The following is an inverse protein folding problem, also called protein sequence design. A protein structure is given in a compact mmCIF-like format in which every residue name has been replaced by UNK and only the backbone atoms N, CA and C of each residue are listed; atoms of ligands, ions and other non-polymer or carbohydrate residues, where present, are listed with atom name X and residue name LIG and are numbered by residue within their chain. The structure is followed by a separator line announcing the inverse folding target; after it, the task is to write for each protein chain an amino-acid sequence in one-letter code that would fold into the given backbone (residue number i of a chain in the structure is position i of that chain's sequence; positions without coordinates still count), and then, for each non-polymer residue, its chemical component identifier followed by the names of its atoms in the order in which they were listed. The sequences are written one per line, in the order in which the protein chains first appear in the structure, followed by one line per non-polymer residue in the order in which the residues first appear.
data_IF_465494356219
#
_entry.id   IF_465494356219
#
_cell.length_a   1.000
_cell.length_b   1.000
_cell.length_c   1.000
_cell.angle_alpha   90.00
_cell.angle_beta   90.00
_cell.angle_gamma   90.00
#
_symmetry.space_group_name_H-M   'P 1'
#
loop_
_entity.id
_entity.type
_entity.pdbx_description
1 polymer ?
#
# COMPACT_ATOMS: atom_id res chain seq x y z
N UNK A 1 9.20 21.74 -19.58
CA UNK A 1 9.18 20.84 -20.50
C UNK A 1 7.68 20.09 -20.52
N UNK A 2 7.21 20.39 -21.74
CA UNK A 2 5.67 19.41 -21.90
C UNK A 2 5.82 18.01 -21.08
N UNK A 3 4.74 17.73 -20.38
CA UNK A 3 5.12 16.00 -20.26
C UNK A 3 4.47 15.52 -21.51
N UNK A 4 4.79 14.65 -22.28
CA UNK A 4 4.06 13.67 -23.56
C UNK A 4 2.43 12.94 -23.19
N UNK A 5 1.83 12.90 -23.96
CA UNK A 5 0.62 12.03 -23.40
C UNK A 5 1.06 10.55 -22.79
N UNK A 6 0.22 10.75 -21.88
CA UNK A 6 0.72 9.15 -21.09
C UNK A 6 0.27 8.10 -22.15
N UNK A 7 0.88 7.05 -21.95
CA UNK A 7 0.45 5.53 -22.52
C UNK A 7 -0.78 4.95 -22.72
N UNK A 8 -1.13 3.91 -22.84
CA UNK A 8 -2.41 3.63 -22.25
C UNK A 8 -2.16 2.75 -21.43
N UNK A 9 -3.67 2.21 -20.50
CA UNK A 9 -2.84 1.20 -19.60
C UNK A 9 -3.21 0.19 -19.99
N UNK A 10 -2.63 -1.00 -19.22
CA UNK A 10 -1.43 -0.50 -17.61
C UNK A 10 0.17 0.43 -18.42
N UNK A 11 0.25 0.73 -17.26
CA UNK A 11 1.06 1.60 -17.54
C UNK A 11 2.45 2.00 -16.56
N UNK A 12 1.65 1.46 -15.49
CA UNK A 12 2.97 1.34 -14.15
C UNK A 12 4.00 0.78 -14.13
N UNK A 13 3.31 -0.35 -13.47
CA UNK A 13 4.24 -1.83 -13.06
C UNK A 13 4.65 -2.32 -14.51
N UNK A 14 4.29 -2.40 -15.19
CA UNK A 14 4.01 -3.13 -16.43
C UNK A 14 3.42 -2.71 -17.31
N UNK A 15 3.93 -2.83 -18.69
CA UNK A 15 3.26 -1.88 -20.12
C UNK A 15 2.49 -3.46 -20.65
N UNK A 16 1.50 -3.01 -21.71
CA UNK A 16 1.06 -4.05 -22.32
C UNK A 16 2.08 -5.23 -22.56
N UNK A 17 3.25 -4.58 -23.17
CA UNK A 17 4.66 -5.47 -23.61
C UNK A 17 5.22 -5.74 -22.83
N UNK A 18 5.02 -5.29 -21.31
CA UNK A 18 6.05 -6.29 -20.03
C UNK A 18 4.95 -7.05 -20.32
N UNK A 19 3.27 -7.19 -20.08
CA UNK A 19 2.62 -8.14 -19.76
C UNK A 19 3.25 -9.37 -20.68
N UNK A 20 3.14 -9.56 -21.84
CA UNK A 20 3.45 -10.27 -23.13
C UNK A 20 5.01 -10.82 -22.44
N UNK A 21 5.69 -10.16 -22.44
CA UNK A 21 7.30 -10.58 -21.87
C UNK A 21 7.31 -11.38 -20.36
N UNK A 22 6.39 -11.43 -19.84
CA UNK A 22 5.87 -11.81 -18.29
C UNK A 22 5.30 -13.21 -18.41
N UNK A 23 4.40 -13.05 -19.61
CA UNK A 23 3.80 -14.47 -19.88
C UNK A 23 4.80 -15.13 -20.38
N UNK A 24 5.72 -14.83 -21.27
CA UNK A 24 6.66 -15.56 -22.44
C UNK A 24 7.55 -16.35 -21.20
N UNK A 25 8.13 -15.76 -20.42
CA UNK A 25 9.36 -16.20 -19.28
C UNK A 25 8.87 -16.80 -18.33
N UNK A 26 6.89 -17.11 -18.05
CA UNK A 26 6.46 -17.77 -17.19
C UNK A 26 6.34 -19.13 -17.85
N UNK A 27 5.98 -19.69 -19.21
CA UNK A 27 6.48 -20.59 -19.95
C UNK A 27 7.54 -21.01 -20.45
N UNK A 28 8.48 -20.04 -20.10
CA UNK A 28 9.87 -20.55 -20.42
C UNK A 28 11.10 -21.22 -19.70
N UNK A 29 11.15 -20.07 -18.16
CA UNK A 29 11.45 -20.18 -17.21
C UNK A 29 10.81 -21.05 -15.98
N UNK A 30 11.53 -21.97 -15.66
CA UNK A 30 10.79 -22.98 -14.25
C UNK A 30 11.17 -22.27 -13.15
N UNK A 31 11.97 -21.03 -12.93
CA UNK A 31 11.62 -19.82 -11.92
C UNK A 31 10.89 -18.63 -11.83
N UNK A 32 10.43 -18.85 -13.10
CA UNK A 32 9.55 -17.49 -13.68
C UNK A 32 7.93 -18.48 -13.01
N UNK A 33 7.86 -19.41 -13.37
CA UNK A 33 6.77 -20.40 -13.68
C UNK A 33 6.53 -20.30 -12.01
N UNK A 34 7.37 -20.95 -11.42
CA UNK A 34 7.48 -20.97 -9.54
C UNK A 34 6.98 -19.43 -8.73
N UNK A 35 7.44 -18.38 -9.47
CA UNK A 35 7.08 -17.52 -8.91
C UNK A 35 6.10 -17.41 -9.44
N UNK A 36 5.53 -17.16 -10.42
CA UNK A 36 3.78 -17.01 -10.84
C UNK A 36 3.11 -17.76 -10.24
N UNK A 37 3.48 -19.02 -9.67
CA UNK A 37 2.28 -19.98 -8.97
C UNK A 37 2.15 -19.64 -7.69
N UNK A 38 3.04 -18.97 -6.88
CA UNK A 38 3.02 -18.02 -5.66
C UNK A 38 1.97 -17.33 -5.83
N UNK A 39 2.02 -16.71 -6.64
CA UNK A 39 1.21 -15.02 -6.67
C UNK A 39 -0.12 -15.16 -7.21
N UNK A 40 -0.36 -16.27 -8.26
CA UNK A 40 -1.69 -16.91 -7.97
C UNK A 40 -2.14 -17.68 -7.18
N UNK A 41 -1.74 -18.40 -6.23
CA UNK A 41 -2.08 -19.01 -4.99
C UNK A 41 -2.51 -18.02 -4.27
N UNK A 42 -2.11 -16.80 -3.78
CA UNK A 42 -2.09 -15.90 -3.43
C UNK A 42 -3.39 -15.23 -3.83
N UNK A 43 -3.58 -14.50 -5.14
CA UNK A 43 -4.99 -14.02 -5.39
C UNK A 43 -5.71 -15.02 -5.22
N UNK A 44 -6.00 -16.65 -5.86
CA UNK A 44 -6.92 -17.69 -5.91
C UNK A 44 -7.51 -17.71 -3.86
N UNK A 45 -6.48 -17.30 -3.33
CA UNK A 45 -7.01 -17.64 -1.45
C UNK A 45 -7.98 -16.23 -1.24
N UNK A 46 -7.28 -15.19 -1.95
CA UNK A 46 -8.04 -13.98 -1.84
C UNK A 46 -9.45 -13.87 -2.77
N UNK A 47 -9.94 -14.63 -3.66
CA UNK A 47 -10.69 -14.72 -4.10
C UNK A 47 -12.10 -15.44 -3.86
N UNK A 48 -12.03 -16.50 -2.12
CA UNK A 48 -12.75 -17.13 -1.43
C UNK A 48 -12.96 -16.32 -0.12
N UNK A 49 -12.01 -15.00 -0.02
CA UNK A 49 -12.06 -14.41 1.37
C UNK A 49 -13.16 -13.37 0.98
N UNK A 50 -13.98 -12.96 1.92
CA UNK A 50 -14.52 -11.74 2.40
C UNK A 50 -13.64 -10.71 2.25
N UNK A 51 -13.99 -8.99 1.73
CA UNK A 51 -13.25 -8.12 2.06
C UNK A 51 -13.42 -7.36 3.17
N UNK A 52 -12.63 -7.58 4.32
CA UNK A 52 -13.00 -6.90 5.57
C UNK A 52 -11.70 -6.10 6.31
N UNK A 53 -12.08 -4.63 6.08
CA UNK A 53 -11.32 -3.85 6.00
C UNK A 53 -10.87 -3.72 7.84
N UNK A 54 -9.44 -3.17 8.14
CA UNK A 54 -9.17 -3.25 9.32
C UNK A 54 -9.89 -1.27 9.84
N UNK A 55 -10.19 -2.13 11.38
CA UNK A 55 -11.57 -0.72 11.95
C UNK A 55 -10.53 0.77 12.08
N UNK A 56 -9.11 0.64 11.59
CA UNK A 56 -8.22 1.83 11.74
C UNK A 56 -6.92 1.48 11.49
N UNK A 57 -6.27 2.79 11.01
CA UNK A 57 -4.91 2.49 10.82
C UNK A 57 -4.16 1.51 11.79
N UNK A 58 -3.07 1.05 11.05
CA UNK A 58 -1.89 0.56 11.95
C UNK A 58 -1.03 1.28 12.35
N UNK A 59 -0.70 0.73 13.61
CA UNK A 59 0.40 1.75 14.64
C UNK A 59 1.68 1.73 14.04
N UNK A 60 3.05 1.75 14.68
CA UNK A 60 4.31 1.83 14.34
C UNK A 60 4.77 0.87 14.96
N UNK A 61 5.61 0.22 13.57
CA UNK A 61 5.97 -1.60 14.04
C UNK A 61 6.80 -1.46 15.30
N UNK A 62 7.57 -0.32 15.83
CA UNK A 62 8.69 -0.17 16.66
C UNK A 62 7.75 -0.57 18.32
N UNK A 63 6.91 0.13 18.30
CA UNK A 63 5.97 -0.06 19.43
C UNK A 63 5.86 -1.81 19.24
N UNK A 64 5.72 -2.59 18.72
CA UNK A 64 5.69 -3.84 19.07
C UNK A 64 6.36 -4.52 19.80
N UNK A 65 7.45 -4.09 20.85
CA UNK A 65 8.34 -4.86 21.71
C UNK A 65 7.57 -4.98 23.28
N UNK A 66 7.96 -5.95 23.62
CA UNK A 66 8.06 -6.51 25.38
C UNK A 66 8.60 -5.08 26.21
N UNK A 67 7.57 -4.36 27.22
CA UNK A 67 8.14 -3.64 27.78
C UNK A 67 9.40 -3.89 28.79
N UNK A 68 9.31 -5.26 29.18
CA UNK A 68 10.01 -5.77 30.43
C UNK A 68 11.50 -6.13 29.56
N UNK A 69 11.47 -6.65 28.46
CA UNK A 69 12.22 -7.29 27.93
C UNK A 69 12.64 -6.52 26.62
N UNK A 70 12.37 -5.73 26.62
CA UNK A 70 12.60 -5.28 24.96
C UNK A 70 12.23 -6.11 23.73
N UNK A 71 12.29 -7.59 24.05
CA UNK A 71 11.98 -8.27 22.72
C UNK A 71 10.99 -8.40 21.76
N UNK A 72 10.73 -8.52 20.61
CA UNK A 72 9.57 -8.32 20.10
C UNK A 72 8.46 -9.34 19.89
N UNK A 73 7.21 -8.40 19.98
CA UNK A 73 6.21 -9.30 20.75
C UNK A 73 5.71 -10.20 19.46
N UNK A 74 5.29 -11.67 20.00
CA UNK A 74 4.60 -12.70 18.92
C UNK A 74 3.24 -12.23 19.20
N UNK A 75 2.34 -12.06 17.90
CA UNK A 75 1.45 -12.45 17.79
C UNK A 75 0.56 -13.74 18.17
N UNK A 76 -0.45 -13.85 19.31
CA UNK A 76 -1.41 -15.03 19.85
C UNK A 76 -2.33 -15.33 19.39
N UNK A 77 -2.98 -15.25 20.08
CA UNK A 77 -4.63 -15.72 19.75
C UNK A 77 -5.29 -14.71 19.60
N UNK A 78 -6.60 -14.84 18.76
CA UNK A 78 -7.13 -13.50 18.07
C UNK A 78 -8.40 -13.98 19.31
N UNK A 79 -8.48 -13.12 20.31
CA UNK A 79 -9.56 -12.74 21.37
C UNK A 79 -10.64 -11.62 21.47
N UNK A 80 -10.86 -11.15 19.71
CA UNK A 80 -11.85 -10.47 19.61
C UNK A 80 -11.56 -10.13 18.25
N UNK A 81 -12.57 -9.37 17.53
CA UNK A 81 -12.59 -8.27 16.03
C UNK A 81 -11.29 -7.67 16.59
N UNK A 82 -10.27 -7.83 15.60
CA UNK A 82 -9.31 -7.00 15.17
C UNK A 82 -8.48 -6.91 16.97
N UNK A 83 -8.21 -7.62 17.91
CA UNK A 83 -7.72 -7.74 18.74
C UNK A 83 -7.27 -9.62 19.49
N UNK A 84 -6.07 -8.92 19.65
CA UNK A 84 -5.08 -10.32 19.79
C UNK A 84 -4.22 -10.53 21.01
N UNK A 85 -4.24 -11.66 21.60
CA UNK A 85 -2.76 -11.71 22.57
C UNK A 85 -1.42 -11.10 22.26
N UNK A 86 -0.67 -10.62 22.86
CA UNK A 86 0.72 -10.28 22.67
C UNK A 86 1.36 -11.26 23.57
N UNK A 87 2.11 -12.31 23.13
CA UNK A 87 3.20 -12.79 23.55
C UNK A 87 4.86 -12.78 23.67
N UNK A 88 5.29 -12.01 24.86
CA UNK A 88 6.99 -12.30 25.07
C UNK A 88 7.30 -13.38 25.21
N UNK A 89 8.41 -13.53 24.11
CA UNK A 89 9.22 -14.86 23.82
C UNK A 89 10.47 -15.15 24.92
N UNK A 90 10.80 -14.27 25.50
CA UNK A 90 11.13 -14.66 26.88
C UNK A 90 10.85 -14.44 27.98
N UNK A 91 10.30 -13.98 28.34
CA UNK A 91 9.41 -14.09 29.70
C UNK A 91 8.00 -14.97 29.87
N UNK A 92 7.64 -14.97 28.35
CA UNK A 92 6.24 -16.09 28.34
C UNK A 92 4.96 -14.75 28.65
N UNK A 93 4.92 -13.81 29.32
CA UNK A 93 3.88 -13.28 29.62
C UNK A 93 2.83 -12.49 28.57
N UNK A 94 1.63 -12.53 28.75
CA UNK A 94 0.95 -11.65 27.77
C UNK A 94 0.81 -10.66 27.82
N UNK A 95 0.92 -9.42 27.26
CA UNK A 95 0.60 -8.33 27.54
C UNK A 95 -0.37 -7.54 26.72
N UNK A 96 -1.35 -6.95 27.27
CA UNK A 96 -2.62 -6.33 27.45
C UNK A 96 -1.74 -5.41 25.92
N UNK A 97 -2.95 -5.30 25.12
CA UNK A 97 -2.52 -4.26 24.34
C UNK A 97 -3.55 -2.49 24.78
N UNK A 98 -3.28 -2.02 24.82
CA UNK A 98 -3.88 -0.12 25.06
C UNK A 98 -3.83 0.69 23.84
N UNK A 99 -4.94 1.14 23.20
CA UNK A 99 -5.39 1.78 22.12
C UNK A 99 -5.17 3.13 22.39
N UNK A 100 -5.52 3.20 23.71
CA UNK A 100 -5.34 4.28 24.08
C UNK A 100 -4.08 5.19 24.13
N UNK A 101 -3.09 4.38 23.81
CA UNK A 101 -1.48 5.02 24.22
C UNK A 101 -0.84 4.19 23.00
N UNK A 102 0.33 5.05 21.80
CA UNK A 102 0.74 4.27 21.12
C UNK A 102 1.66 3.41 21.41
N UNK A 103 2.04 3.68 22.54
CA UNK A 103 3.61 2.94 22.83
C UNK A 103 2.96 1.29 23.50
N UNK A 104 1.61 1.25 23.79
CA UNK A 104 1.48 0.18 24.11
C UNK A 104 0.03 -0.35 23.26
N UNK A 105 -0.22 0.38 22.06
CA UNK A 105 -1.20 -0.21 21.22
C UNK A 105 -0.66 -0.83 20.58
N UNK A 106 -0.75 -2.56 20.36
CA UNK A 106 0.00 -3.71 20.20
C UNK A 106 -0.70 -4.47 19.01
N UNK A 107 -2.33 -4.34 19.01
CA UNK A 107 -3.58 -4.52 18.16
C UNK A 107 -2.81 -3.65 16.74
N UNK A 108 -3.08 -2.57 17.22
CA UNK A 108 -2.81 -1.23 16.01
C UNK A 108 -1.14 -1.61 15.30
N UNK A 109 -0.13 -2.63 15.80
CA UNK A 109 1.06 -2.57 15.29
C UNK A 109 0.51 -4.07 14.66
N UNK A 110 -0.36 -4.95 15.25
CA UNK A 110 -0.54 -5.75 14.17
C UNK A 110 -1.57 -5.85 12.85
N UNK A 111 -2.24 -4.52 12.97
CA UNK A 111 -2.91 -4.55 12.02
C UNK A 111 -2.50 -3.92 10.49
N UNK A 112 -1.02 -3.52 10.72
CA UNK A 112 -0.14 -3.40 9.44
C UNK A 112 0.41 -4.60 8.81
N UNK A 113 0.10 -5.51 8.62
CA UNK A 113 0.00 -7.27 8.30
C UNK A 113 -1.65 -6.95 7.21
N UNK A 114 -2.62 -7.24 7.86
CA UNK A 114 -4.06 -7.19 6.85
C UNK A 114 -4.23 -6.05 6.22
N UNK A 115 -4.06 -4.85 6.30
CA UNK A 115 -3.37 -3.54 5.61
C UNK A 115 -3.06 -4.14 4.47
N UNK A 116 -1.51 -4.53 4.77
CA UNK A 116 -0.68 -4.70 3.46
C UNK A 116 -0.53 -6.31 2.65
N UNK A 117 -1.51 -6.74 3.54
CA UNK A 117 -2.04 -7.84 2.41
C UNK A 117 -2.88 -7.45 1.58
N UNK A 118 -4.03 -7.00 1.93
CA UNK A 118 -4.83 -6.27 0.46
C UNK A 118 -4.30 -5.11 0.06
N UNK A 119 -3.29 -4.76 0.52
CA UNK A 119 -2.81 -3.58 -0.61
C UNK A 119 -1.55 -4.46 -1.45
N UNK A 120 -0.86 -5.53 -1.15
CA UNK A 120 -0.25 -6.66 -1.94
C UNK A 120 -0.81 -7.72 -2.68
N UNK A 121 -2.32 -7.65 -2.36
CA UNK A 121 -3.04 -8.74 -2.71
C UNK A 121 -3.95 -8.09 -4.49
N UNK A 122 -4.46 -6.47 -4.32
CA UNK A 122 -4.70 -5.57 -5.19
C UNK A 122 -3.84 -5.82 -6.26
N UNK A 123 -2.16 -5.73 -6.44
CA UNK A 123 -1.57 -5.96 -7.33
C UNK A 123 -1.35 -7.66 -7.63
N UNK A 124 -0.94 -8.81 -6.57
CA UNK A 124 -1.47 -10.09 -7.21
C UNK A 124 -2.85 -10.34 -7.80
N UNK A 125 -4.11 -9.87 -7.46
CA UNK A 125 -5.20 -10.05 -8.37
C UNK A 125 -5.09 -9.18 -10.07
N UNK A 126 -4.34 -8.04 -10.01
CA UNK A 126 -4.03 -7.79 -11.11
C UNK A 126 -3.42 -7.96 -12.06
N UNK A 127 -2.01 -8.81 -11.78
CA UNK A 127 -1.15 -9.64 -12.28
C UNK A 127 -1.83 -10.82 -12.68
N UNK A 128 -2.71 -11.84 -11.61
CA UNK A 128 -3.48 -12.70 -12.19
C UNK A 128 -4.54 -12.84 -13.57
N UNK A 129 -5.09 -11.10 -13.07
CA UNK A 129 -5.97 -11.02 -14.36
C UNK A 129 -5.28 -10.63 -15.61
N UNK A 130 -4.15 -10.27 -15.46
CA UNK A 130 -3.39 -10.01 -17.03
C UNK A 130 -3.05 -10.99 -17.39
N UNK A 131 -2.27 -12.19 -16.61
CA UNK A 131 -1.52 -13.16 -17.17
C UNK A 131 -3.05 -14.45 -17.89
N UNK A 132 -4.28 -14.30 -16.95
CA UNK A 132 -4.97 -15.17 -17.72
C UNK A 132 -6.23 -15.24 -17.96
N UNK A 133 -6.48 -13.55 -18.35
CA UNK A 133 -8.04 -13.04 -18.62
C UNK A 133 -9.25 -13.32 -17.76
N UNK A 134 -8.48 -13.90 -16.55
CA UNK A 134 -9.87 -14.06 -15.44
C UNK A 134 -10.65 -12.93 -14.97
N UNK A 135 -12.07 -12.53 -15.10
CA UNK A 135 -12.36 -11.31 -14.66
C UNK A 135 -12.78 -11.43 -13.32
N UNK A 136 -12.85 -12.84 -12.61
CA UNK A 136 -13.21 -12.53 -11.11
C UNK A 136 -11.64 -11.81 -10.62
N UNK A 137 -10.44 -11.91 -10.85
CA UNK A 137 -9.36 -11.60 -9.83
C UNK A 137 -9.60 -10.08 -10.43
N UNK A 138 -9.64 -9.32 -11.51
CA UNK A 138 -10.14 -7.69 -11.83
C UNK A 138 -11.36 -7.44 -10.61
N UNK A 139 -12.38 -8.26 -10.56
CA UNK A 139 -13.87 -7.98 -9.83
C UNK A 139 -13.50 -7.81 -8.44
N UNK A 140 -12.62 -9.20 -7.81
CA UNK A 140 -12.10 -8.69 -6.57
C UNK A 140 -11.11 -7.65 -6.16
N UNK A 141 -10.53 -7.59 -6.93
CA UNK A 141 -9.25 -6.10 -7.19
C UNK A 141 -10.17 -4.80 -6.91
N UNK A 142 -11.28 -4.33 -7.90
CA UNK A 142 -12.47 -3.53 -7.75
C UNK A 142 -12.93 -3.69 -6.28
N UNK A 143 -13.34 -4.59 -5.81
CA UNK A 143 -14.13 -4.63 -4.42
C UNK A 143 -13.22 -3.91 -3.70
N UNK A 144 -11.73 -4.09 -3.29
CA UNK A 144 -10.71 -3.73 -2.00
C UNK A 144 -10.57 -2.47 -2.44
N UNK A 145 -10.12 -1.96 -3.99
CA UNK A 145 -10.45 -0.90 -3.73
C UNK A 145 -11.47 0.42 -3.67
N UNK A 146 -12.62 0.13 -3.83
CA UNK A 146 -13.58 0.56 -3.41
C UNK A 146 -14.29 0.52 -2.51
N UNK A 147 -14.08 -0.59 -1.71
CA UNK A 147 -14.01 -0.72 0.05
C UNK A 147 -13.08 0.35 0.77
N UNK A 148 -11.72 0.44 -0.14
CA UNK A 148 -10.85 1.70 0.55
C UNK A 148 -11.54 2.99 0.27
N UNK A 149 -11.64 2.85 -1.06
CA UNK A 149 -12.22 4.37 -1.21
C UNK A 149 -13.13 4.75 -0.65
N UNK A 150 -14.53 4.35 0.07
CA UNK A 150 -15.25 4.68 0.97
C UNK A 150 -14.79 4.62 2.32
N UNK A 151 -13.56 4.23 2.44
CA UNK A 151 -13.67 3.83 4.12
C UNK A 151 -12.29 4.83 4.60
N UNK A 152 -11.07 5.15 3.46
CA UNK A 152 -9.96 5.91 3.68
C UNK A 152 -10.09 7.37 4.30
N UNK A 153 -11.09 7.93 4.13
CA UNK A 153 -11.08 9.55 4.91
C UNK A 153 -11.70 9.11 6.22
N UNK A 154 -12.22 7.86 6.46
CA UNK A 154 -12.97 7.77 7.73
C UNK A 154 -11.60 7.87 8.85
N UNK A 155 -10.38 6.72 8.56
CA UNK A 155 -9.39 6.87 9.46
C UNK A 155 -8.88 8.09 9.76
N UNK A 156 -8.68 8.39 11.45
CA UNK A 156 -7.97 9.45 11.75
C UNK A 156 -6.07 9.52 11.35
N UNK A 157 -5.97 10.71 11.28
CA UNK A 157 -4.57 10.76 10.90
C UNK A 157 -4.10 11.10 12.30
N UNK A 158 -3.01 10.13 12.19
CA UNK A 158 -1.89 10.22 13.43
C UNK A 158 -0.23 9.91 12.84
N UNK A 159 0.65 10.79 13.60
CA UNK A 159 1.88 10.11 13.78
C UNK A 159 2.25 8.77 14.74
N UNK A 160 3.80 8.80 14.75
CA UNK A 160 4.36 7.79 15.62
C UNK A 160 4.08 7.62 17.10
N UNK A 161 3.45 8.90 17.59
CA UNK A 161 2.66 9.44 19.01
C UNK A 161 1.66 9.18 18.55
N UNK A 162 1.01 9.39 17.58
CA UNK A 162 -0.96 9.14 18.18
C UNK A 162 -1.53 10.74 17.90
N UNK A 163 -0.10 11.57 17.51
CA UNK A 163 -1.04 13.16 17.08
C UNK A 163 -1.30 13.12 15.55
N UNK A 164 -2.75 13.67 15.76
CA UNK A 164 -2.76 14.17 14.18
C UNK A 164 -1.61 15.33 13.48
N UNK A 165 -0.98 14.82 13.25
CA UNK A 165 0.25 16.05 12.31
C UNK A 165 0.69 15.77 11.04
N UNK A 166 1.35 16.62 10.49
CA UNK A 166 1.70 16.34 9.10
C UNK A 166 3.05 15.57 9.46
N UNK A 167 3.32 15.06 8.28
CA UNK A 167 4.27 13.13 8.51
C UNK A 167 3.52 11.94 9.06
N UNK A 168 2.20 11.98 9.69
CA UNK A 168 1.19 10.88 10.25
C UNK A 168 0.97 10.44 8.76
N UNK A 169 0.04 9.59 9.06
CA UNK A 169 -0.41 8.75 8.17
C UNK A 169 -1.97 8.12 8.43
N UNK A 170 -3.00 7.40 7.71
CA UNK A 170 -4.15 7.31 8.02
C UNK A 170 -4.37 6.30 8.24
N UNK A 171 -3.64 5.21 6.83
CA UNK A 171 -3.40 3.90 7.23
C UNK A 171 -2.06 3.17 7.96
N UNK A 172 -0.94 3.91 7.61
CA UNK A 172 0.64 3.63 8.32
C UNK A 172 -0.03 4.87 9.57
N UNK A 173 1.56 4.97 10.42
CA UNK A 173 1.44 5.82 11.22
C UNK A 173 2.92 6.76 10.94
N UNK A 174 3.16 7.06 9.87
CA UNK A 174 4.11 7.66 9.07
C UNK A 174 3.91 8.06 7.71
N UNK A 175 4.25 8.80 7.37
CA UNK A 175 4.16 9.05 5.65
C UNK A 175 5.05 7.97 4.53
N UNK A 176 6.18 7.41 5.36
CA UNK A 176 6.88 5.93 5.19
C UNK A 176 5.94 5.04 4.78
N UNK A 177 4.75 4.70 5.92
CA UNK A 177 4.28 3.44 6.17
C UNK A 177 3.35 3.56 5.10
N UNK A 178 2.95 4.83 4.82
CA UNK A 178 1.66 5.15 4.06
C UNK A 178 1.76 5.14 2.53
N UNK A 179 2.65 5.48 1.90
CA UNK A 179 3.97 5.35 0.57
C UNK A 179 4.11 4.11 0.10
N UNK A 180 4.38 3.08 1.21
CA UNK A 180 4.81 1.73 0.99
C UNK A 180 3.34 0.68 0.32
N UNK A 181 2.40 1.39 1.42
CA UNK A 181 1.10 0.48 1.17
C UNK A 181 -0.07 1.12 0.36
N UNK A 182 0.68 2.56 -0.72
CA UNK A 182 0.02 2.98 -1.51
C UNK A 182 0.44 2.72 -3.14
N UNK A 183 1.87 2.17 -2.80
CA UNK A 183 2.70 1.61 -4.16
C UNK A 183 1.77 0.16 -4.75
N UNK A 184 1.46 -0.97 -3.71
CA UNK A 184 1.17 -1.64 -4.86
C UNK A 184 -0.28 -1.42 -4.88
N UNK A 185 -1.16 -0.72 -4.40
CA UNK A 185 -2.20 -0.41 -4.41
C UNK A 185 -2.68 0.46 -5.92
N UNK A 186 -1.76 1.34 -6.39
CA UNK A 186 -1.48 1.88 -7.40
C UNK A 186 -1.54 0.75 -8.70
N UNK A 187 -0.27 -0.18 -8.65
CA UNK A 187 0.32 -0.60 -9.47
C UNK A 187 -0.54 -1.99 -9.87
N UNK A 188 -1.57 -2.77 -9.08
CA UNK A 188 -2.78 -3.11 -9.05
C UNK A 188 -4.19 -2.86 -9.80
N UNK A 189 -4.26 -1.54 -9.18
CA UNK A 189 -5.45 -0.52 -9.86
C UNK A 189 -4.96 -0.18 -10.91
N UNK A 190 -3.39 0.29 -11.72
CA UNK A 190 -3.45 0.42 -13.06
C UNK A 190 -3.60 -1.12 -13.84
N UNK A 191 -3.64 -2.16 -13.39
CA UNK A 191 -3.49 -3.91 -13.96
C UNK A 191 -4.97 -4.12 -14.18
N UNK A 192 -5.85 -3.12 -13.55
CA UNK A 192 -7.33 -3.44 -13.77
C UNK A 192 -7.82 -2.04 -14.40
N UNK A 193 -7.07 -1.34 -14.29
CA UNK A 193 -7.85 0.00 -14.64
C UNK A 193 -9.12 -0.10 -15.94
N UNK A 194 -8.59 -0.59 -16.93
CA UNK A 194 -9.64 -0.40 -18.40
C UNK A 194 -10.72 -1.57 -18.20
N UNK A 195 -10.66 -2.14 -16.95
CA UNK A 195 -12.48 -2.78 -16.76
C UNK A 195 -12.96 -2.45 -15.91
N UNK A 196 -12.78 -1.25 -14.72
CA UNK A 196 -13.52 -0.40 -14.30
C UNK A 196 -14.16 0.69 -15.43
N UNK A 197 -15.35 0.68 -14.63
CA UNK A 197 -16.56 2.13 -15.25
C UNK A 197 -16.25 3.56 -14.56
N UNK A 198 -16.35 4.48 -14.93
CA UNK A 198 -15.97 5.83 -14.64
C UNK A 198 -16.27 5.89 -13.39
N UNK A 199 -17.45 5.79 -12.69
CA UNK A 199 -17.77 5.82 -11.46
C UNK A 199 -17.19 5.30 -10.21
N UNK A 200 -16.88 3.81 -11.12
CA UNK A 200 -15.66 3.32 -9.88
C UNK A 200 -14.09 3.92 -10.27
N UNK A 201 -13.80 4.39 -11.07
CA UNK A 201 -12.29 5.47 -11.25
C UNK A 201 -12.31 6.57 -10.57
N UNK A 202 -13.83 7.22 -10.57
CA UNK A 202 -13.25 8.19 -10.31
C UNK A 202 -13.72 7.98 -7.92
N UNK A 203 -14.74 7.22 -7.91
CA UNK A 203 -14.17 7.06 -6.44
C UNK A 203 -13.04 6.64 -5.78
N UNK A 204 -12.68 5.75 -6.43
CA UNK A 204 -11.22 5.45 -6.27
C UNK A 204 -9.96 6.33 -6.48
N UNK A 205 -10.19 7.53 -7.61
CA UNK A 205 -9.48 8.83 -7.15
C UNK A 205 -9.54 9.41 -5.96
N UNK A 206 -10.92 9.83 -6.14
CA UNK A 206 -11.51 10.92 -5.16
C UNK A 206 -11.58 10.52 -3.69
N UNK A 207 -11.72 9.33 -3.34
CA UNK A 207 -11.87 8.36 -2.12
C UNK A 207 -10.64 7.84 -1.84
N UNK A 208 -9.48 7.43 -2.53
CA UNK A 208 -8.39 7.24 -1.59
C UNK A 208 -6.97 8.09 -2.75
N UNK A 209 -7.20 7.41 -4.07
CA UNK A 209 -5.73 7.79 -4.23
C UNK A 209 -5.21 9.52 -4.15
N UNK A 210 -5.82 10.24 -4.24
CA UNK A 210 -5.58 11.75 -4.40
C UNK A 210 -5.62 12.11 -2.97
N UNK A 211 -6.73 12.31 -1.94
CA UNK A 211 -6.21 12.00 -0.78
C UNK A 211 -4.95 11.68 -0.07
N UNK A 212 -4.59 9.88 -0.46
CA UNK A 212 -3.41 9.68 0.11
C UNK A 212 -2.41 10.34 -0.31
N UNK A 213 -2.03 10.56 -1.65
CA UNK A 213 -0.93 11.12 -2.32
C UNK A 213 -0.85 12.79 -2.21
N UNK A 214 -1.95 13.59 -2.05
CA UNK A 214 -1.94 15.15 -1.51
C UNK A 214 -2.03 15.35 -0.57
N UNK A 215 -3.16 15.12 0.40
CA UNK A 215 -3.28 15.20 1.53
C UNK A 215 -2.19 14.56 3.01
N UNK A 216 -2.15 13.22 2.42
CA UNK A 216 -0.98 12.71 3.84
C UNK A 216 0.23 12.79 3.13
N UNK A 217 0.69 12.11 2.17
CA UNK A 217 1.95 11.78 1.52
C UNK A 217 2.65 12.88 1.39
N UNK A 218 2.20 13.92 0.76
CA UNK A 218 2.58 14.94 0.03
C UNK A 218 3.12 16.22 0.76
N UNK A 219 2.41 16.78 2.49
CA UNK A 219 2.59 17.22 2.95
C UNK A 219 4.13 17.43 4.25
N UNK A 220 5.19 18.53 4.66
CA UNK A 220 6.26 17.95 5.19
C UNK A 220 7.30 17.13 4.44
N UNK A 221 7.80 17.69 3.26
CA UNK A 221 9.05 16.85 2.66
C UNK A 221 9.81 16.58 3.27
N UNK A 222 10.87 15.55 3.26
CA UNK A 222 12.02 15.06 4.09
C UNK A 222 13.35 15.73 3.14
N UNK A 223 13.87 16.93 2.26
CA UNK A 223 14.61 16.70 1.69
C UNK A 223 15.28 15.78 0.91
N UNK A 224 16.72 15.14 0.75
CA UNK A 224 16.93 14.17 0.34
C UNK A 224 17.56 13.70 1.37
N UNK A 225 16.40 12.30 0.65
CA UNK A 225 16.07 11.17 2.09
C UNK A 225 15.41 9.99 1.41
N UNK A 226 15.49 8.90 2.16
CA UNK A 226 15.02 7.31 1.14
C UNK A 226 13.26 7.48 1.82
N UNK A 227 13.35 8.49 2.69
CA UNK A 227 11.77 8.50 2.77
C UNK A 227 10.65 9.62 1.96
N UNK A 228 12.03 10.12 1.37
CA UNK A 228 11.24 11.04 0.40
C UNK A 228 11.46 10.15 -0.96
N UNK A 229 12.16 9.44 -1.26
CA UNK A 229 11.84 8.48 -2.68
C UNK A 229 10.56 7.40 -2.58
N UNK A 230 10.31 6.86 -1.36
CA UNK A 230 9.11 6.69 -1.00
C UNK A 230 7.76 6.98 -1.45
N UNK A 231 8.01 8.63 -0.99
CA UNK A 231 6.77 9.22 -0.96
C UNK A 231 7.26 9.73 -2.80
N UNK A 232 7.61 9.92 -3.45
CA UNK A 232 8.22 10.44 -4.65
C UNK A 232 7.54 9.18 -5.60
N UNK A 233 7.73 8.24 -4.84
CA UNK A 233 7.53 6.62 -5.97
C UNK A 233 5.60 6.95 -5.59
N UNK A 234 5.35 6.82 -4.46
CA UNK A 234 3.41 6.65 -4.27
C UNK A 234 2.88 7.86 -5.16
N UNK A 235 3.40 9.09 -5.27
CA UNK A 235 2.99 10.63 -5.84
C UNK A 235 2.43 10.20 -7.23
N UNK A 236 4.16 9.59 -7.49
CA UNK A 236 4.40 9.51 -9.06
C UNK A 236 3.57 8.61 -9.45
N UNK A 237 3.58 7.40 -8.97
CA UNK A 237 2.50 6.34 -9.54
C UNK A 237 1.05 6.96 -9.56
N UNK A 238 0.24 7.66 -8.17
CA UNK A 238 -1.04 8.67 -8.36
C UNK A 238 -1.14 9.39 -9.87
N UNK A 239 0.15 9.86 -9.59
CA UNK A 239 0.17 11.01 -10.74
C UNK A 239 -0.13 10.54 -12.20
N UNK A 240 0.97 9.20 -12.27
CA UNK A 240 0.76 8.42 -14.06
C UNK A 240 -0.72 7.76 -13.66
N UNK A 241 -1.52 7.20 -12.94
CA UNK A 241 -2.44 5.99 -13.32
C UNK A 241 -3.70 7.36 -13.58
N UNK A 242 -4.07 8.72 -12.60
CA UNK A 242 -4.97 9.42 -13.07
C UNK A 242 -4.34 10.68 -13.89
N UNK A 243 -3.04 10.90 -14.71
CA UNK A 243 -3.12 11.60 -15.62
C UNK A 243 -2.43 12.73 -14.55
N UNK A 244 -2.22 13.07 -13.52
CA UNK A 244 -2.03 13.66 -12.84
C UNK A 244 -0.62 14.85 -13.46
N UNK A 245 -0.57 15.54 -13.99
CA UNK A 245 0.58 16.15 -14.16
C UNK A 245 1.33 16.85 -13.46
N UNK A 246 0.79 17.51 -12.45
CA UNK A 246 1.50 18.33 -11.05
C UNK A 246 1.96 17.43 -10.41
N UNK A 247 1.33 16.56 -9.96
CA UNK A 247 1.92 15.74 -8.88
C UNK A 247 2.78 14.88 -10.05
N UNK A 248 2.57 14.10 -11.39
CA UNK A 248 4.17 13.78 -11.58
C UNK A 248 5.22 14.74 -11.78
N UNK A 249 4.82 16.28 -11.96
CA UNK A 249 5.97 16.69 -11.71
C UNK A 249 6.68 17.22 -10.65
N UNK A 250 5.67 17.02 -9.49
CA UNK A 250 6.31 17.12 -8.19
C UNK A 250 7.13 16.30 -7.91
N UNK A 251 6.97 14.85 -8.18
CA UNK A 251 7.51 13.69 -7.94
C UNK A 251 9.09 13.90 -8.17
N UNK A 252 8.73 14.04 -9.55
CA UNK A 252 10.43 13.77 -10.67
C UNK A 252 10.75 14.82 -10.64
N UNK A 253 10.58 16.29 -10.88
CA UNK A 253 11.08 17.32 -11.09
C UNK A 253 11.29 18.38 -10.14
N UNK A 254 10.91 18.40 -9.03
CA UNK A 254 10.88 19.11 -8.09
C UNK A 254 12.71 19.41 -7.34
N UNK A 255 12.94 20.52 -7.25
CA UNK A 255 14.51 20.93 -7.62
C UNK A 255 14.95 20.44 -5.69
N UNK A 256 14.11 20.52 -4.90
CA UNK A 256 14.45 20.20 -3.62
C UNK A 256 14.28 18.50 -3.05
N UNK A 257 13.16 18.17 -4.25
CA UNK A 257 13.08 16.90 -3.01
C UNK A 257 12.98 15.79 -4.64
N UNK A 258 12.53 16.06 -5.35
CA UNK A 258 12.01 15.36 -6.90
C UNK A 258 13.02 14.08 -6.58
N UNK A 259 12.64 13.25 -7.83
CA UNK A 259 12.89 11.90 -8.32
C UNK A 259 15.38 12.51 -8.61
N UNK A 260 14.82 13.34 -9.84
CA UNK A 260 15.87 13.64 -10.25
C UNK A 260 16.95 14.27 -9.65
N UNK A 261 17.07 15.44 -8.03
CA UNK A 261 17.23 15.76 -7.28
C UNK A 261 17.46 14.84 -6.19
N UNK A 262 16.80 13.93 -5.94
CA UNK A 262 17.32 12.41 -5.41
C UNK A 262 18.74 11.71 -5.44
N UNK A 263 18.48 11.32 -7.14
CA UNK A 263 19.46 10.84 -7.60
C UNK A 263 20.95 11.36 -7.73
N UNK A 264 20.68 13.38 -8.50
CA UNK A 264 21.95 13.73 -8.13
C UNK A 264 22.68 13.93 -7.01
N UNK A 265 21.79 14.33 -5.98
CA UNK A 265 22.64 15.09 -4.55
C UNK A 265 23.13 13.56 -3.68
N UNK A 266 22.37 12.40 -3.89
CA UNK A 266 22.58 10.78 -3.12
C UNK A 266 21.36 11.20 -2.42
N UNK A 267 21.04 9.34 -2.55
CA UNK A 267 20.37 8.45 -1.11
C UNK A 267 21.54 7.40 -1.20
#
# INVERSE_FOLDING_TARGET
MRIPSLPPHPRLLLSNKGIEEMKSRIERFDWAKTRWESIKKAADALLKEEVVLPPRGANWSHWYACPVHGCGLQTGKQVGQWKWEHKCPVGGEIVRSDPTKPSTDYDGCVLHQPHNKLSRGVLDLGLAYQVTGDRRYAAKAREILLAYAEKYLSYPLHNTRGEAKIGGGRVGSQNLDESTWLIPICQGADLIWETLCQADRDAIANGLLLPAAKEVIQPGPHGIHNIQNWRNSAMGLVGFLLGDKDLIRYAIDNPDTGFRSQMQKGV
#
